data_IF_414209516830
#
_entry.id   IF_414209516830
#
_cell.length_a   1.000
_cell.length_b   1.000
_cell.length_c   1.000
_cell.angle_alpha   90.00
_cell.angle_beta   90.00
_cell.angle_gamma   90.00
#
_symmetry.space_group_name_H-M   'P 1'
#
loop_
_entity.id
_entity.type
_entity.pdbx_description
1 polymer ?
#
# COMPACT_ATOMS: atom_id res chain seq x y z
N UNK A 1 12.45 8.95 -1.53
CA UNK A 1 12.12 10.00 -0.50
C UNK A 1 10.91 9.94 0.33
N UNK A 2 11.38 9.75 1.57
CA UNK A 2 10.85 9.05 2.47
C UNK A 2 9.85 9.96 3.59
N UNK A 3 8.57 10.55 3.62
CA UNK A 3 8.16 11.46 4.69
C UNK A 3 7.61 10.87 5.19
N UNK A 4 8.54 11.38 7.08
CA UNK A 4 8.31 10.99 8.50
C UNK A 4 7.26 12.58 9.11
N UNK A 5 5.82 12.27 9.08
CA UNK A 5 5.06 13.01 9.47
C UNK A 5 4.93 12.69 10.64
N UNK A 6 5.25 12.38 11.82
CA UNK A 6 5.28 11.62 13.14
C UNK A 6 4.81 13.35 14.08
N UNK A 7 4.10 13.37 14.73
CA UNK A 7 3.64 14.27 15.65
C UNK A 7 3.97 13.96 17.30
N UNK A 8 4.81 12.49 17.22
CA UNK A 8 5.36 12.19 18.62
C UNK A 8 6.97 12.71 18.94
N UNK A 9 7.77 12.55 20.03
CA UNK A 9 9.02 12.37 19.80
C UNK A 9 9.08 11.86 20.91
N UNK A 10 10.17 11.11 21.25
CA UNK A 10 10.58 10.03 22.45
C UNK A 10 11.75 10.51 23.13
N UNK A 11 12.72 11.58 22.91
CA UNK A 11 13.74 12.25 23.75
C UNK A 11 14.83 10.61 23.92
N UNK A 12 14.50 9.91 23.43
CA UNK A 12 15.62 9.04 23.47
C UNK A 12 17.12 9.26 22.93
N UNK A 13 18.06 9.51 23.69
CA UNK A 13 19.44 10.25 23.38
C UNK A 13 20.49 9.30 23.91
N UNK A 14 21.00 8.16 22.45
CA UNK A 14 22.50 7.37 22.90
C UNK A 14 22.77 6.46 24.00
N UNK A 15 23.34 5.49 23.44
CA UNK A 15 23.82 4.19 24.43
C UNK A 15 25.36 3.87 23.00
N UNK A 16 25.65 3.57 23.84
CA UNK A 16 27.48 3.12 23.07
C UNK A 16 26.97 1.78 22.41
N UNK A 17 25.84 1.40 22.24
CA UNK A 17 25.76 0.23 21.56
C UNK A 17 25.01 0.89 19.80
N UNK A 18 24.42 2.06 19.51
CA UNK A 18 24.68 2.64 18.27
C UNK A 18 23.29 2.62 17.34
N UNK A 19 22.24 2.22 17.83
CA UNK A 19 21.18 2.73 17.65
C UNK A 19 19.72 3.08 18.24
N UNK A 20 19.81 4.63 18.19
CA UNK A 20 18.33 5.42 18.92
C UNK A 20 17.38 5.50 17.76
N UNK A 21 15.88 5.71 17.97
CA UNK A 21 14.99 5.77 17.01
C UNK A 21 14.05 6.73 17.43
N UNK A 22 14.12 7.81 17.46
CA UNK A 22 13.54 9.23 18.00
C UNK A 22 12.20 9.09 17.73
N UNK A 23 11.69 8.40 16.61
CA UNK A 23 11.06 8.75 15.70
C UNK A 23 10.01 6.86 15.81
N UNK A 24 9.26 6.87 16.81
CA UNK A 24 8.53 5.52 17.08
C UNK A 24 7.09 5.16 16.16
N UNK A 25 6.87 6.05 15.30
CA UNK A 25 6.60 5.44 14.31
C UNK A 25 6.47 6.14 13.03
N UNK A 26 7.43 5.58 12.27
CA UNK A 26 7.94 6.28 11.34
C UNK A 26 6.95 6.09 10.11
N UNK A 27 7.21 7.08 8.92
CA UNK A 27 5.57 6.32 7.65
C UNK A 27 6.73 5.82 6.89
N UNK A 28 8.07 5.28 6.91
CA UNK A 28 8.71 4.20 6.47
C UNK A 28 8.39 3.03 7.12
N UNK A 29 8.30 1.87 6.58
CA UNK A 29 8.14 0.15 6.87
C UNK A 29 9.64 0.55 7.61
N UNK A 30 9.45 0.48 9.48
CA UNK A 30 10.44 -0.49 10.04
C UNK A 30 10.09 -1.86 11.10
N UNK A 31 8.89 -2.10 10.79
CA UNK A 31 8.47 -3.11 11.65
C UNK A 31 8.11 -4.55 10.13
N UNK A 32 8.51 -5.92 11.04
CA UNK A 32 8.77 -6.95 10.09
C UNK A 32 7.38 -7.02 9.47
N UNK A 33 6.03 -6.84 9.90
CA UNK A 33 4.94 -6.94 9.78
C UNK A 33 4.21 -5.77 7.96
N UNK A 34 5.10 -4.67 8.20
CA UNK A 34 5.26 -3.72 7.28
C UNK A 34 5.45 -4.31 5.78
N UNK A 35 6.50 -5.49 5.45
CA UNK A 35 7.34 -5.94 4.80
C UNK A 35 6.51 -6.34 3.37
N UNK A 36 6.75 -6.55 1.98
CA UNK A 36 6.32 -7.09 1.17
C UNK A 36 6.86 -8.78 0.87
N UNK A 37 5.88 -9.83 1.35
CA UNK A 37 6.06 -11.04 1.53
C UNK A 37 6.36 -11.62 -0.46
N UNK A 38 7.68 -12.33 -0.44
CA UNK A 38 7.80 -12.94 -1.97
C UNK A 38 6.62 -14.13 -1.77
N UNK A 39 6.89 -14.73 -2.96
CA UNK A 39 5.36 -15.21 -3.75
C UNK A 39 5.70 -16.92 -3.09
N UNK A 40 4.52 -17.15 -2.07
CA UNK A 40 4.72 -18.53 -1.45
C UNK A 40 3.24 -19.19 -1.31
N UNK A 41 3.20 -20.80 -1.56
CA UNK A 41 2.46 -21.67 -1.05
C UNK A 41 2.11 -21.71 0.04
N UNK A 42 3.07 -21.34 0.99
CA UNK A 42 2.46 -21.72 2.12
C UNK A 42 1.56 -21.42 2.96
N UNK A 43 0.36 -21.76 3.10
CA UNK A 43 -0.79 -20.89 3.29
C UNK A 43 -1.31 -20.38 4.80
N UNK A 44 -0.54 -21.55 5.77
CA UNK A 44 0.10 -21.06 7.00
C UNK A 44 0.59 -20.02 7.54
N UNK A 45 1.89 -19.82 6.54
CA UNK A 45 3.11 -18.74 6.82
C UNK A 45 2.01 -17.43 5.77
N UNK A 46 1.43 -17.64 5.22
CA UNK A 46 0.53 -16.44 4.66
C UNK A 46 -0.64 -15.72 5.52
N UNK A 47 -1.25 -17.11 6.26
CA UNK A 47 -2.27 -16.23 7.24
C UNK A 47 -1.71 -15.69 8.91
N UNK A 48 -0.55 -16.12 9.09
CA UNK A 48 0.26 -15.93 9.96
C UNK A 48 0.65 -14.41 9.91
N UNK A 49 0.84 -14.17 8.18
CA UNK A 49 1.31 -12.85 7.84
C UNK A 49 0.65 -11.71 8.15
N UNK A 50 -0.64 -12.26 7.47
CA UNK A 50 -2.04 -11.24 7.08
C UNK A 50 -2.39 -11.13 8.64
N UNK A 51 -2.18 -12.30 9.56
CA UNK A 51 -2.89 -11.75 11.08
C UNK A 51 -2.10 -10.99 11.62
N UNK A 52 -1.23 -10.16 11.44
CA UNK A 52 0.06 -9.41 11.76
C UNK A 52 0.42 -8.34 11.14
N UNK A 53 -0.29 -8.11 10.61
CA UNK A 53 -0.67 -6.66 9.47
C UNK A 53 -1.76 -5.71 10.46
N UNK A 54 -1.21 -4.51 10.95
CA UNK A 54 -1.66 -3.42 11.64
C UNK A 54 -2.01 -2.09 10.89
N UNK A 55 -2.84 -1.45 10.82
CA UNK A 55 -3.38 -0.16 10.63
C UNK A 55 -2.37 1.09 11.26
N UNK A 56 -1.54 1.46 10.01
CA UNK A 56 -0.78 2.54 10.13
C UNK A 56 -0.92 3.67 9.18
N UNK A 57 -0.49 5.03 10.16
CA UNK A 57 -0.53 6.46 9.10
C UNK A 57 -1.58 6.56 8.01
N UNK A 58 -1.71 6.77 7.30
CA UNK A 58 -2.73 6.99 5.33
C UNK A 58 -2.71 6.57 4.71
N UNK A 59 -4.09 6.34 4.14
CA UNK A 59 -4.32 5.72 3.36
C UNK A 59 -4.40 6.48 2.12
N UNK A 60 -3.03 5.26 1.27
CA UNK A 60 -3.15 5.82 0.08
C UNK A 60 -2.69 4.37 -1.03
N UNK A 61 -4.43 3.96 -1.49
CA UNK A 61 -4.95 3.09 -2.31
C UNK A 61 -3.84 2.91 -4.15
N UNK A 62 -3.43 4.07 -4.27
CA UNK A 62 -2.94 3.99 -5.48
C UNK A 62 -1.53 3.61 -5.33
N UNK A 63 -0.81 3.43 -3.81
CA UNK A 63 0.25 3.31 -4.33
C UNK A 63 0.60 1.66 -3.55
N UNK A 64 -0.67 1.07 -3.17
CA UNK A 64 -0.64 -0.08 -2.80
C UNK A 64 -1.41 -1.26 -4.09
N UNK A 65 -2.08 -0.33 -4.39
CA UNK A 65 -2.44 -1.15 -5.98
C UNK A 65 -1.12 -1.25 -6.88
N UNK A 66 -0.80 -0.20 -7.16
CA UNK A 66 0.38 0.09 -7.71
C UNK A 66 1.94 -1.24 -7.47
N UNK A 67 2.06 -1.06 -6.13
CA UNK A 67 2.78 -2.48 -6.16
C UNK A 67 1.61 -3.95 -6.29
N UNK A 68 0.67 -3.77 -5.98
CA UNK A 68 0.04 -5.30 -6.12
C UNK A 68 0.41 -5.18 -7.87
N UNK A 69 -0.21 -4.40 -8.63
CA UNK A 69 -0.12 -4.75 -9.92
C UNK A 69 1.07 -5.13 -10.21
N UNK A 70 2.09 -4.39 -10.00
CA UNK A 70 3.54 -4.32 -10.34
C UNK A 70 4.10 -6.02 -10.26
N UNK A 71 3.66 -6.37 -8.96
CA UNK A 71 3.90 -8.06 -8.47
C UNK A 71 3.09 -8.81 -9.36
N UNK A 72 2.56 -8.67 -10.38
CA UNK A 72 1.75 -9.18 -11.00
C UNK A 72 2.13 -9.38 -12.94
N UNK A 73 3.49 -8.01 -13.09
CA UNK A 73 3.57 -7.75 -13.91
C UNK A 73 5.09 -8.73 -14.97
N UNK A 74 5.11 -9.62 -15.80
CA UNK A 74 5.82 -10.60 -15.90
C UNK A 74 7.76 -9.79 -16.18
N UNK A 75 7.32 -8.47 -16.10
CA UNK A 75 8.93 -7.68 -15.79
C UNK A 75 9.41 -7.97 -14.65
N UNK A 76 8.76 -8.58 -13.49
CA UNK A 76 9.20 -8.13 -12.16
C UNK A 76 10.00 -10.09 -11.94
N UNK A 77 9.72 -10.83 -13.10
CA UNK A 77 10.58 -12.06 -13.30
C UNK A 77 11.69 -12.32 -12.40
N UNK A 78 12.36 -11.31 -13.17
CA UNK A 78 13.76 -11.26 -12.79
C UNK A 78 14.86 -11.06 -11.32
N UNK A 79 13.57 -9.94 -10.91
CA UNK A 79 13.63 -9.68 -9.37
C UNK A 79 13.01 -10.87 -8.54
N UNK A 80 12.38 -11.04 -8.99
CA UNK A 80 11.86 -12.40 -8.09
C UNK A 80 12.69 -13.89 -8.28
N UNK A 81 13.87 -13.78 -9.04
CA UNK A 81 14.38 -14.88 -9.23
C UNK A 81 15.85 -14.40 -7.88
N UNK A 82 15.93 -13.61 -7.60
CA UNK A 82 16.93 -12.88 -7.38
C UNK A 82 16.54 -12.87 -5.37
N UNK A 83 15.36 -12.46 -5.23
CA UNK A 83 14.65 -12.30 -3.67
C UNK A 83 14.06 -13.73 -3.03
N UNK A 84 14.50 -14.53 -3.59
CA UNK A 84 13.62 -15.51 -2.99
C UNK A 84 12.75 -16.17 -3.16
N UNK A 85 12.06 -17.50 -2.68
CA UNK A 85 10.57 -17.78 -2.32
C UNK A 85 10.42 -18.90 -2.62
N UNK A 86 9.10 -19.48 -2.65
CA UNK A 86 8.74 -20.92 -2.53
C UNK A 86 9.15 -21.29 -4.22
N UNK A 87 10.07 -22.47 -4.32
CA UNK A 87 10.72 -22.71 -6.10
C UNK A 87 9.26 -23.51 -7.00
N UNK A 88 8.39 -23.28 -6.45
CA UNK A 88 6.77 -23.59 -7.08
C UNK A 88 6.43 -22.31 -8.27
N UNK A 89 7.28 -20.82 -7.47
CA UNK A 89 6.90 -19.70 -8.11
C UNK A 89 8.11 -18.99 -8.79
N UNK A 90 9.01 -19.72 -8.71
CA UNK A 90 10.12 -19.25 -9.60
C UNK A 90 10.11 -18.42 -11.33
N UNK A 91 9.35 -19.15 -11.76
CA UNK A 91 8.94 -18.66 -12.75
C UNK A 91 8.00 -17.56 -13.00
N UNK A 92 7.25 -17.06 -12.01
CA UNK A 92 5.98 -16.41 -11.67
C UNK A 92 6.66 -14.63 -11.64
N UNK A 93 6.19 -13.77 -11.97
CA UNK A 93 4.69 -13.64 -12.76
C UNK A 93 4.78 -14.29 -14.32
N UNK A 94 3.67 -15.23 -14.30
CA UNK A 94 3.76 -15.83 -15.74
C UNK A 94 2.96 -14.46 -16.98
N UNK A 95 3.27 -15.17 -18.03
CA UNK A 95 3.37 -13.81 -18.66
C UNK A 95 1.73 -13.67 -19.09
N UNK A 96 1.37 -12.31 -19.74
CA UNK A 96 -0.31 -12.30 -19.84
C UNK A 96 -0.76 -12.66 -20.78
N UNK A 97 0.04 -13.27 -22.09
CA UNK A 97 -0.80 -14.04 -22.99
C UNK A 97 -0.48 -15.65 -22.48
N UNK A 98 -0.67 -16.22 -20.85
CA UNK A 98 -0.66 -17.06 -20.61
C UNK A 98 -2.15 -17.71 -19.96
N UNK A 99 -2.82 -18.40 -20.52
CA UNK A 99 -3.72 -18.62 -20.87
C UNK A 99 -4.38 -19.49 -19.87
N UNK A 100 -2.82 -20.23 -19.25
CA UNK A 100 -3.21 -21.16 -17.92
C UNK A 100 -3.29 -20.33 -16.58
N UNK A 101 -2.93 -19.09 -16.64
CA UNK A 101 -2.69 -18.33 -15.77
C UNK A 101 -3.66 -17.44 -15.24
N UNK A 102 -4.39 -17.52 -14.18
CA UNK A 102 -5.47 -16.28 -14.23
C UNK A 102 -4.47 -15.38 -13.41
N UNK A 103 -4.65 -14.03 -13.60
CA UNK A 103 -4.08 -12.98 -12.74
C UNK A 103 -5.05 -12.28 -11.93
N UNK A 104 -4.91 -12.07 -10.77
CA UNK A 104 -5.86 -11.25 -9.72
C UNK A 104 -5.12 -10.51 -8.49
N UNK A 105 -5.99 -9.66 -8.59
CA UNK A 105 -6.02 -8.97 -7.41
C UNK A 105 -7.05 -8.52 -6.91
N UNK A 106 -6.85 -8.77 -5.12
CA UNK A 106 -8.33 -8.36 -3.81
C UNK A 106 -7.76 -7.13 -3.60
N UNK A 107 -7.95 -5.86 -3.99
CA UNK A 107 -8.45 -4.56 -3.02
C UNK A 107 -9.52 -4.26 -1.94
N UNK A 108 -9.08 -4.00 -0.43
CA UNK A 108 -9.44 -3.80 0.48
C UNK A 108 -9.55 -2.36 1.06
N UNK A 109 -10.50 -1.61 1.21
CA UNK A 109 -10.42 -0.68 2.07
C UNK A 109 -11.89 0.23 1.82
N UNK A 110 -11.39 1.39 3.20
CA UNK A 110 -12.31 2.25 2.96
C UNK A 110 -12.76 3.01 1.88
N UNK A 111 -12.21 3.52 1.06
CA UNK A 111 -12.34 3.82 -0.40
C UNK A 111 -11.59 5.50 -0.39
N UNK A 112 -11.44 5.18 0.32
CA UNK A 112 -10.10 7.37 1.06
C UNK A 112 -8.77 7.59 0.61
N UNK A 113 -8.56 7.62 -0.81
CA UNK A 113 -7.18 8.09 -0.50
C UNK A 113 -7.20 9.85 0.19
N UNK A 114 -5.87 9.81 0.81
CA UNK A 114 -5.86 11.18 1.59
C UNK A 114 -4.53 11.75 1.05
N UNK A 115 -5.00 12.91 1.41
CA UNK A 115 -3.63 14.11 0.87
C UNK A 115 -2.34 13.42 1.78
N UNK A 116 -1.53 13.32 0.27
CA UNK A 116 0.20 13.10 0.76
C UNK A 116 0.61 14.37 0.68
N UNK A 117 1.05 14.54 2.11
CA UNK A 117 2.56 15.76 2.13
C UNK A 117 3.78 15.18 2.24
N UNK A 118 4.77 16.14 1.54
CA UNK A 118 6.49 15.83 1.31
C UNK A 118 7.00 16.70 2.51
N UNK A 119 7.85 16.78 2.79
CA UNK A 119 8.59 17.76 3.29
C UNK A 119 9.66 18.48 2.37
N UNK A 120 9.05 19.66 2.39
CA UNK A 120 9.33 21.05 1.11
C UNK A 120 10.86 20.75 0.41
N UNK A 121 11.51 20.55 -0.66
CA UNK A 121 13.05 19.99 -1.28
C UNK A 121 13.52 21.01 -1.24
N UNK A 122 13.38 22.37 -0.19
CA UNK A 122 14.32 23.40 -0.08
C UNK A 122 14.95 23.21 1.40
N UNK A 123 14.06 22.92 2.47
CA UNK A 123 14.67 21.77 3.57
C UNK A 123 14.34 20.47 3.48
N UNK A 124 15.13 19.96 2.43
CA UNK A 124 15.26 18.72 2.63
C UNK A 124 15.93 18.52 1.21
N UNK A 125 17.19 18.65 1.31
CA UNK A 125 17.84 18.46 -0.15
C UNK A 125 19.17 18.15 0.00
N UNK A 126 19.93 17.72 1.33
CA UNK A 126 21.24 18.08 1.89
C UNK A 126 21.38 16.95 2.42
N UNK A 127 22.44 16.34 3.13
CA UNK A 127 22.35 15.32 4.27
C UNK A 127 22.29 15.67 5.89
N UNK A 128 22.65 17.27 5.70
CA UNK A 128 22.15 17.92 7.02
C UNK A 128 21.20 17.74 7.60
N UNK A 129 19.92 17.90 6.25
CA UNK A 129 18.81 18.38 6.04
C UNK A 129 18.06 16.94 6.58
N UNK A 130 18.52 15.70 6.11
CA UNK A 130 18.36 14.01 6.26
C UNK A 130 18.31 13.90 7.86
N UNK A 131 19.88 13.83 8.30
CA UNK A 131 20.07 13.85 9.15
C UNK A 131 18.62 14.38 10.19
N UNK A 132 18.67 16.07 10.39
CA UNK A 132 17.47 16.18 11.25
C UNK A 132 16.30 15.92 11.35
N UNK A 133 16.06 15.53 10.19
CA UNK A 133 14.58 14.74 9.74
C UNK A 133 14.43 13.75 10.43
N UNK A 134 15.78 12.57 10.41
CA UNK A 134 15.82 11.79 10.98
C UNK A 134 15.52 11.58 12.52
N UNK A 135 16.22 12.63 13.15
CA UNK A 135 16.77 13.02 14.38
C UNK A 135 15.07 13.41 14.75
N UNK A 136 14.54 13.94 14.17
CA UNK A 136 13.12 14.82 15.21
C UNK A 136 11.89 15.13 13.72
N UNK A 137 11.16 14.33 14.39
CA UNK A 137 9.91 13.60 13.60
C UNK A 137 9.08 15.12 12.83
N UNK A 138 8.73 15.37 11.82
CA UNK A 138 8.72 16.53 11.12
C UNK A 138 7.42 17.73 11.61
N UNK A 139 6.12 17.20 12.19
CA UNK A 139 5.36 17.21 12.46
C UNK A 139 5.31 18.11 14.14
N UNK A 140 5.85 17.38 15.11
CA UNK A 140 6.15 17.76 15.94
C UNK A 140 7.59 18.75 16.37
N UNK A 141 8.62 18.81 15.43
CA UNK A 141 9.36 20.22 15.06
C UNK A 141 8.77 21.45 14.61
N UNK A 142 7.80 21.48 13.57
CA UNK A 142 7.07 22.41 12.69
C UNK A 142 6.08 23.00 14.39
N UNK A 143 5.47 22.02 15.19
CA UNK A 143 4.62 22.60 16.05
C UNK A 143 5.19 23.03 17.41
N UNK A 144 6.23 23.10 17.05
CA UNK A 144 7.38 23.32 18.12
C UNK A 144 8.32 24.99 18.28
N UNK A 145 8.61 24.92 16.72
CA UNK A 145 9.59 25.63 16.33
C UNK A 145 8.81 26.51 15.35
N UNK A 146 8.19 26.40 14.89
CA UNK A 146 7.25 27.06 13.80
C UNK A 146 6.44 27.55 14.00
N UNK A 147 5.45 29.09 13.81
CA UNK A 147 4.72 29.36 13.90
C UNK A 147 3.08 28.55 12.67
N UNK A 148 2.22 28.07 13.34
CA UNK A 148 1.54 27.70 12.61
C UNK A 148 1.18 28.56 11.06
N UNK A 149 0.78 29.69 11.27
CA UNK A 149 0.51 30.37 9.64
C UNK A 149 1.45 30.18 8.64
N UNK A 150 2.88 30.02 9.18
CA UNK A 150 4.25 29.56 8.70
C UNK A 150 4.58 28.30 8.23
N UNK A 151 3.70 27.19 8.44
CA UNK A 151 4.18 25.86 8.78
C UNK A 151 3.74 25.45 7.06
N UNK A 152 3.24 25.98 6.42
CA UNK A 152 2.87 25.47 4.65
C UNK A 152 4.13 25.87 4.00
N UNK A 153 4.86 26.76 4.83
CA UNK A 153 6.07 26.75 3.40
C UNK A 153 6.98 25.52 4.10
N UNK A 154 7.07 24.42 4.99
CA UNK A 154 8.17 23.73 5.32
C UNK A 154 7.73 22.54 4.43
N UNK A 155 6.33 22.06 4.00
CA UNK A 155 5.94 21.03 2.90
C UNK A 155 5.41 21.57 2.01
N UNK A 156 5.20 20.41 1.04
CA UNK A 156 4.21 20.64 -0.50
C UNK A 156 3.62 19.22 -0.34
N UNK A 157 2.66 19.45 -0.86
CA UNK A 157 1.51 18.17 -1.24
C UNK A 157 2.23 17.68 -2.44
N UNK A 158 2.10 16.15 -2.84
CA UNK A 158 2.89 15.72 -3.37
C UNK A 158 1.35 15.07 -4.07
N UNK A 159 0.46 14.81 -3.99
CA UNK A 159 -0.78 14.60 -4.42
C UNK A 159 -2.18 15.06 -3.46
N UNK A 160 -3.03 15.42 -4.13
CA UNK A 160 -4.09 15.24 -3.17
C UNK A 160 -4.61 14.03 -3.15
N UNK A 161 -5.96 14.18 -2.25
CA UNK A 161 -7.27 13.36 -2.02
C UNK A 161 -7.64 13.01 -3.94
N UNK A 162 -8.18 14.12 -4.69
CA UNK A 162 -8.60 13.49 -5.75
C UNK A 162 -7.48 13.56 -7.30
N UNK A 163 -6.55 13.77 -6.92
CA UNK A 163 -5.33 13.41 -7.55
C UNK A 163 -4.53 11.90 -7.23
N UNK A 164 -4.86 11.49 -5.90
CA UNK A 164 -4.73 10.01 -5.41
C UNK A 164 -5.67 9.38 -6.19
N UNK A 165 -7.11 9.40 -6.37
CA UNK A 165 -8.37 8.93 -7.15
C UNK A 165 -8.08 8.51 -8.31
N UNK A 166 -8.00 9.72 -9.18
CA UNK A 166 -7.39 9.37 -10.39
C UNK A 166 -6.27 8.69 -11.00
N UNK A 167 -5.10 8.76 -10.06
CA UNK A 167 -3.86 7.81 -9.97
C UNK A 167 -4.41 6.43 -9.79
N UNK A 168 -5.46 6.04 -8.88
CA UNK A 168 -5.91 4.93 -8.68
C UNK A 168 -6.68 4.13 -9.96
N UNK A 169 -7.60 4.98 -10.27
CA UNK A 169 -8.31 4.91 -11.55
C UNK A 169 -7.40 4.63 -12.61
N UNK A 170 -6.06 5.10 -13.11
CA UNK A 170 -5.14 5.21 -14.22
C UNK A 170 -4.45 3.46 -14.29
N UNK A 171 -4.59 3.03 -12.51
CA UNK A 171 -3.75 2.08 -12.31
C UNK A 171 -4.52 0.64 -12.51
N UNK A 172 -6.11 0.90 -11.83
CA UNK A 172 -6.63 -0.11 -12.20
C UNK A 172 -6.90 -0.30 -13.94
N UNK A 173 -7.66 0.67 -14.84
CA UNK A 173 -7.44 0.69 -15.96
C UNK A 173 -6.29 0.15 -16.55
N UNK A 174 -5.09 0.22 -16.61
CA UNK A 174 -3.93 -0.49 -17.32
C UNK A 174 -4.32 -1.53 -16.96
N UNK A 175 -4.63 -2.00 -15.24
CA UNK A 175 -4.42 -3.45 -14.60
C UNK A 175 -5.26 -4.36 -15.85
N UNK A 176 -6.21 -3.93 -15.88
CA UNK A 176 -7.61 -4.41 -16.42
C UNK A 176 -7.61 -4.84 -18.41
N UNK A 177 -6.77 -3.81 -18.45
CA UNK A 177 -6.29 -3.94 -20.41
C UNK A 177 -5.05 -4.91 -20.12
N UNK A 178 -4.53 -5.38 -19.40
CA UNK A 178 -3.54 -6.31 -19.20
C UNK A 178 -4.04 -7.65 -18.80
N UNK A 179 -6.08 -8.05 -19.12
CA UNK A 179 -6.73 -8.74 -18.58
C UNK A 179 -6.33 -9.47 -16.72
N UNK A 180 -5.57 -8.28 -16.08
CA UNK A 180 -5.72 -8.87 -14.65
C UNK A 180 -7.40 -8.41 -14.19
N UNK A 181 -8.05 -9.73 -13.40
CA UNK A 181 -9.25 -9.51 -13.03
C UNK A 181 -9.12 -8.94 -11.08
N UNK A 182 -9.48 -7.49 -10.95
CA UNK A 182 -9.40 -6.97 -10.15
C UNK A 182 -10.89 -7.02 -9.07
N UNK A 183 -10.96 -7.73 -7.63
CA UNK A 183 -11.69 -7.58 -7.22
C UNK A 183 -12.06 -6.60 -5.70
N UNK A 184 -12.75 -5.92 -5.68
CA UNK A 184 -12.86 -4.59 -4.68
C UNK A 184 -13.92 -4.55 -3.73
N UNK A 185 -13.15 -4.50 -2.05
CA UNK A 185 -14.18 -4.53 -1.23
C UNK A 185 -14.03 -3.39 -0.92
N UNK A 186 -15.13 -2.54 -0.65
CA UNK A 186 -15.26 -1.62 -0.02
C UNK A 186 -15.96 -1.67 1.06
N UNK A 187 -15.07 -1.64 2.18
CA UNK A 187 -15.18 -2.18 4.02
C UNK A 187 -15.92 -0.49 4.47
N UNK A 188 -17.44 -0.68 4.80
CA UNK A 188 -17.68 0.76 6.00
C UNK A 188 -17.54 2.39 5.28
N UNK A 189 -17.52 2.10 3.57
CA UNK A 189 -17.54 3.11 2.54
C UNK A 189 -18.40 4.10 2.69
N UNK A 190 -18.46 5.80 2.77
CA UNK A 190 -19.15 6.03 2.16
C UNK A 190 -19.39 6.55 0.53
N UNK A 191 -20.48 7.04 -0.42
CA UNK A 191 -20.81 6.86 -1.52
C UNK A 191 -19.52 7.41 -2.31
N UNK A 192 -18.87 7.94 -1.91
CA UNK A 192 -17.81 8.72 -2.69
C UNK A 192 -16.76 7.44 -2.64
N UNK A 193 -16.16 6.64 -1.36
CA UNK A 193 -15.08 5.75 -1.27
C UNK A 193 -15.85 4.48 -2.08
N UNK A 194 -17.25 4.37 -2.11
CA UNK A 194 -17.94 3.43 -3.20
C UNK A 194 -17.49 3.40 -4.14
N UNK A 195 -18.06 4.56 -5.00
CA UNK A 195 -17.54 5.02 -6.07
C UNK A 195 -15.90 4.45 -6.87
N UNK A 196 -15.18 4.95 -6.34
CA UNK A 196 -13.76 5.23 -6.50
C UNK A 196 -12.94 3.28 -6.33
N UNK A 197 -13.85 2.50 -5.42
CA UNK A 197 -13.59 0.97 -5.29
C UNK A 197 -14.23 0.64 -6.13
N UNK A 198 -15.70 0.91 -6.99
CA UNK A 198 -16.25 0.35 -7.84
C UNK A 198 -15.97 0.48 -9.14
N UNK A 199 -15.14 1.79 -9.09
CA UNK A 199 -14.50 1.89 -10.55
C UNK A 199 -13.61 1.23 -11.03
N UNK A 200 -12.54 1.20 -9.86
CA UNK A 200 -11.20 0.34 -9.86
C UNK A 200 -11.71 -1.44 -9.90
N UNK A 201 -13.36 -2.12 -9.87
CA UNK A 201 -13.31 -3.53 -10.10
C UNK A 201 -13.72 -3.65 -11.45
N UNK A 202 -12.72 -4.90 -11.84
CA UNK A 202 -13.25 -5.52 -13.61
C UNK A 202 -14.60 -5.43 -13.82
N UNK A 203 -15.64 -5.33 -13.09
CA UNK A 203 -16.96 -5.38 -13.29
C UNK A 203 -17.72 -4.85 -12.38
N UNK A 204 -18.68 -4.76 -12.67
CA UNK A 204 -20.17 -4.68 -11.64
C UNK A 204 -20.33 -6.04 -10.00
N UNK A 205 -19.64 -6.90 -10.82
CA UNK A 205 -19.95 -8.26 -10.15
C UNK A 205 -18.57 -8.59 -9.27
N UNK A 206 -17.75 -7.74 -9.63
CA UNK A 206 -16.70 -7.97 -8.62
C UNK A 206 -16.26 -6.68 -7.85
N UNK A 207 -17.26 -6.23 -7.62
CA UNK A 207 -17.16 -5.14 -6.83
C UNK A 207 -17.91 -5.57 -5.43
N UNK A 208 -17.63 -5.54 -4.27
CA UNK A 208 -18.34 -6.01 -2.92
C UNK A 208 -18.04 -4.48 -2.03
N UNK A 209 -19.74 -4.05 -1.67
CA UNK A 209 -20.07 -3.15 -0.46
C UNK A 209 -20.19 -3.37 0.78
N UNK A 210 -19.54 -3.86 1.88
CA UNK A 210 -19.46 -4.36 2.75
C UNK A 210 -19.27 -3.87 4.39
N UNK A 211 -20.74 -3.99 5.23
CA UNK A 211 -20.68 -3.47 6.50
C UNK A 211 -20.56 -4.62 7.42
N UNK A 212 -19.38 -4.48 8.63
CA UNK A 212 -19.68 -4.89 9.82
C UNK A 212 -18.97 -6.29 9.73
N UNK A 213 -20.19 -7.56 9.74
CA UNK A 213 -19.54 -8.90 9.09
C UNK A 213 -19.03 -9.71 8.56
N UNK A 214 -19.85 -9.40 7.24
CA UNK A 214 -20.19 -9.68 5.60
C UNK A 214 -18.92 -10.08 4.85
N UNK A 215 -17.64 -8.92 5.87
CA UNK A 215 -16.59 -9.03 4.94
C UNK A 215 -15.93 -10.20 4.76
N UNK A 216 -16.51 -11.80 5.57
CA UNK A 216 -16.51 -12.83 5.40
C UNK A 216 -17.10 -13.46 4.35
N UNK A 217 -18.09 -13.03 4.05
CA UNK A 217 -19.25 -13.77 3.24
C UNK A 217 -18.49 -12.82 1.84
N UNK A 218 -17.66 -11.94 1.62
CA UNK A 218 -17.32 -11.00 0.30
C UNK A 218 -16.09 -12.01 -0.18
N UNK A 219 -15.18 -12.30 1.13
CA UNK A 219 -14.01 -13.24 0.54
C UNK A 219 -14.41 -14.39 -0.06
N UNK A 220 -15.95 -15.14 1.05
CA UNK A 220 -16.02 -16.49 0.11
C UNK A 220 -16.47 -15.97 -0.82
N UNK A 221 -17.24 -15.34 -1.33
CA UNK A 221 -17.62 -15.18 -2.51
C UNK A 221 -16.75 -14.88 -3.90
N UNK A 222 -15.98 -14.16 -3.67
CA UNK A 222 -14.14 -14.32 -4.21
C UNK A 222 -13.99 -15.64 -4.46
N UNK A 223 -13.34 -16.37 -3.25
CA UNK A 223 -13.31 -17.54 -3.47
C UNK A 223 -14.22 -18.47 -4.25
N UNK A 224 -15.36 -18.62 -3.96
CA UNK A 224 -15.99 -19.50 -4.75
C UNK A 224 -15.91 -18.96 -6.41
N UNK A 225 -15.70 -17.73 -6.74
CA UNK A 225 -15.96 -17.20 -7.99
C UNK A 225 -14.35 -18.07 -8.74
N UNK A 226 -12.97 -17.71 -8.08
CA UNK A 226 -12.08 -18.17 -8.56
C UNK A 226 -11.90 -19.36 -8.76
N UNK A 227 -12.60 -20.04 -7.78
CA UNK A 227 -11.73 -21.51 -7.74
C UNK A 227 -12.85 -22.50 -8.80
N UNK A 228 -14.59 -21.71 -9.13
CA UNK A 228 -15.00 -22.22 -10.41
C UNK A 228 -14.43 -21.97 -11.77
N UNK A 229 -13.42 -20.69 -11.72
CA UNK A 229 -12.93 -20.72 -13.14
C UNK A 229 -11.69 -21.41 -13.04
N UNK A 230 -11.17 -21.94 -12.00
CA UNK A 230 -9.71 -23.14 -12.29
C UNK A 230 -10.90 -24.57 -12.89
N UNK A 231 -11.63 -25.11 -11.91
CA UNK A 231 -12.47 -26.23 -12.42
C UNK A 231 -13.44 -26.41 -13.99
N UNK A 232 -12.76 -25.13 -14.46
CA UNK A 232 -13.67 -24.81 -16.21
C UNK A 232 -12.26 -24.98 -17.01
N UNK A 233 -11.30 -24.82 -16.91
CA UNK A 233 -10.50 -24.65 -17.82
C UNK A 233 -9.10 -25.85 -17.82
#
# INVERSE_FOLDING_TARGET
>A
QHFEAGYSWNNRHRDNTGSYDNISNPGCPKQSYEEVAAYSQNATALKNRIANFRPRANTAIHLGMKWGVALLDPAFQPINQEIGGDAAFQARPAAYSDIDTLKTVILMTDGVNVTTRRINPQVYANRDHYRHWSDYPFYWWLNRNVRSSEQHRWYSTKYTSGQADNLLDDICDAAKAKGIVIWSIGFEVTDHGASVMKNCASSDSHFFRVEGVEIVDAFEAIARQINQLRLTQ
#
